data_IF_652654642861
#
_entry.id   IF_652654642861
#
_cell.length_a   1.000
_cell.length_b   1.000
_cell.length_c   1.000
_cell.angle_alpha   90.00
_cell.angle_beta   90.00
_cell.angle_gamma   90.00
#
_symmetry.space_group_name_H-M   'P 1'
#
loop_
_entity.id
_entity.type
_entity.pdbx_description
1 polymer ?
#
# COMPACT_ATOMS: atom_id res chain seq x y z
N UNK A 1 3.02 -10.18 -28.18
CA UNK A 1 1.93 -10.10 -27.11
C UNK A 1 2.46 -9.36 -26.55
N UNK A 2 2.00 -7.98 -26.29
CA UNK A 2 2.34 -6.79 -25.81
C UNK A 2 2.65 -6.82 -24.20
N UNK A 3 3.96 -6.56 -23.71
CA UNK A 3 4.31 -7.01 -22.23
C UNK A 3 3.95 -6.19 -21.30
N UNK A 4 2.80 -6.19 -20.94
CA UNK A 4 2.12 -5.68 -19.67
C UNK A 4 3.47 -4.90 -18.41
N UNK A 5 3.47 -3.62 -18.14
CA UNK A 5 4.09 -3.25 -17.07
C UNK A 5 4.19 -3.60 -15.82
N UNK A 6 5.16 -3.74 -14.95
CA UNK A 6 4.99 -4.44 -13.70
C UNK A 6 4.43 -2.72 -13.05
N UNK A 7 3.49 -2.88 -12.00
CA UNK A 7 3.20 -1.86 -10.77
C UNK A 7 3.87 -1.90 -9.45
N UNK A 8 4.58 -1.13 -9.15
CA UNK A 8 5.18 -0.64 -7.69
C UNK A 8 3.99 -0.48 -7.33
N UNK A 9 3.31 -0.53 -5.89
CA UNK A 9 2.35 0.49 -5.11
C UNK A 9 2.81 0.03 -3.79
N UNK A 10 3.56 1.57 -3.43
CA UNK A 10 4.00 2.05 -2.02
C UNK A 10 2.87 2.99 -1.27
N UNK A 11 2.34 2.21 0.15
CA UNK A 11 1.64 3.45 0.90
C UNK A 11 2.01 3.43 1.96
N UNK A 12 2.65 4.58 2.58
CA UNK A 12 2.69 4.73 3.67
C UNK A 12 1.77 5.58 4.66
N UNK A 13 1.77 4.74 5.45
CA UNK A 13 0.75 5.02 6.86
C UNK A 13 0.76 6.59 7.58
N UNK A 14 -0.18 7.32 7.44
CA UNK A 14 -0.04 8.78 8.36
C UNK A 14 0.92 9.69 7.53
N UNK A 15 1.23 9.34 5.96
CA UNK A 15 2.67 10.68 5.57
C UNK A 15 1.59 11.64 4.91
N UNK A 16 1.69 13.02 5.74
CA UNK A 16 1.36 14.08 5.12
C UNK A 16 1.94 14.30 3.78
N UNK A 17 1.02 15.24 3.16
CA UNK A 17 1.59 15.55 1.59
C UNK A 17 2.49 16.34 1.80
N UNK A 18 2.38 17.83 3.11
CA UNK A 18 2.95 18.41 3.61
C UNK A 18 4.48 18.48 3.89
N UNK A 19 5.19 17.36 4.13
CA UNK A 19 5.82 16.69 4.39
C UNK A 19 6.62 15.94 3.03
N UNK A 20 6.13 15.81 2.18
CA UNK A 20 7.01 15.49 0.69
C UNK A 20 6.88 16.34 -0.70
N UNK A 21 6.06 17.66 -0.09
CA UNK A 21 6.20 18.69 -1.22
C UNK A 21 6.14 19.99 -0.69
N UNK A 22 6.93 21.29 -1.10
CA UNK A 22 6.85 22.28 -0.43
C UNK A 22 7.39 22.60 0.83
N UNK A 23 8.20 21.69 1.11
CA UNK A 23 8.53 22.10 2.80
C UNK A 23 9.87 21.87 2.74
N UNK A 24 10.59 22.06 4.03
CA UNK A 24 12.61 22.10 4.40
C UNK A 24 12.70 20.39 4.18
N UNK A 25 11.89 19.58 4.76
CA UNK A 25 12.20 18.42 4.64
C UNK A 25 12.83 17.36 4.10
N UNK A 26 13.99 17.19 4.16
CA UNK A 26 14.92 16.15 2.79
C UNK A 26 14.11 15.54 2.97
N UNK A 27 13.41 15.07 1.14
CA UNK A 27 13.16 13.83 0.98
C UNK A 27 13.71 13.21 -0.28
N UNK A 28 14.53 13.04 -0.68
CA UNK A 28 15.67 12.86 -2.15
C UNK A 28 15.01 12.21 -3.04
N UNK A 29 14.48 10.77 -2.55
CA UNK A 29 13.78 9.37 -3.29
C UNK A 29 12.28 10.02 -3.92
N UNK A 30 11.79 10.76 -3.00
CA UNK A 30 10.52 11.51 -2.82
C UNK A 30 10.60 12.50 -4.12
N UNK A 31 11.40 13.47 -3.98
CA UNK A 31 11.66 14.32 -4.87
C UNK A 31 11.78 14.11 -6.17
N UNK A 32 13.05 13.04 -6.37
CA UNK A 32 12.76 12.40 -7.48
C UNK A 32 11.75 11.68 -7.93
N UNK A 33 11.15 11.01 -7.74
CA UNK A 33 9.91 10.02 -7.96
C UNK A 33 8.99 11.54 -8.68
N UNK A 34 9.24 12.62 -7.98
CA UNK A 34 7.93 13.98 -8.11
C UNK A 34 8.78 14.31 -9.65
N UNK A 35 9.43 14.62 -9.66
CA UNK A 35 10.39 15.28 -10.92
C UNK A 35 10.20 13.93 -12.62
N UNK A 36 10.45 12.78 -11.69
CA UNK A 36 10.33 12.18 -13.13
C UNK A 36 8.83 11.56 -12.81
N UNK A 37 8.22 12.00 -12.49
CA UNK A 37 6.78 11.31 -12.57
C UNK A 37 5.45 11.95 -12.43
N UNK A 38 4.11 12.00 -12.30
CA UNK A 38 3.14 13.13 -12.06
C UNK A 38 2.77 13.30 -10.50
N UNK A 39 2.95 14.45 -10.13
CA UNK A 39 2.38 14.57 -8.67
C UNK A 39 1.02 15.42 -8.32
N UNK A 40 0.10 14.75 -7.76
CA UNK A 40 -1.59 15.09 -7.53
C UNK A 40 -1.20 16.41 -6.44
N UNK A 41 -1.26 17.12 -6.32
CA UNK A 41 -1.04 18.40 -5.65
C UNK A 41 -2.83 18.60 -5.35
N UNK A 42 -3.49 18.31 -4.91
CA UNK A 42 -4.42 17.64 -3.99
C UNK A 42 -5.23 16.50 -4.44
N UNK A 43 -4.73 15.68 -3.77
CA UNK A 43 -5.32 14.27 -3.36
C UNK A 43 -5.06 14.27 -2.06
N UNK A 44 -7.14 14.14 -2.18
CA UNK A 44 -7.70 13.87 -0.85
C UNK A 44 -7.79 12.69 -0.44
N UNK A 45 -7.58 12.23 0.68
CA UNK A 45 -7.66 11.07 1.55
C UNK A 45 -9.72 11.07 1.28
N UNK A 46 -10.19 9.78 1.37
CA UNK A 46 -11.89 9.61 1.37
C UNK A 46 -12.38 9.78 2.70
N UNK A 47 -11.38 9.78 3.79
CA UNK A 47 -11.72 9.63 5.16
C UNK A 47 -10.65 9.92 5.77
N UNK A 48 -10.53 10.14 7.55
CA UNK A 48 -9.78 10.20 7.96
C UNK A 48 -9.17 8.92 9.12
N UNK A 49 -9.70 7.82 8.66
CA UNK A 49 -9.42 6.22 9.37
C UNK A 49 -8.52 5.37 8.34
N UNK A 50 -7.91 4.49 8.81
CA UNK A 50 -6.63 4.27 8.28
C UNK A 50 -7.73 3.02 7.58
N UNK A 51 -8.06 2.31 7.99
CA UNK A 51 -9.00 1.33 7.23
C UNK A 51 -10.14 1.87 6.63
N UNK A 52 -11.04 2.57 7.17
CA UNK A 52 -11.63 3.17 6.25
C UNK A 52 -11.26 4.00 4.52
N UNK A 53 -10.30 4.32 4.96
CA UNK A 53 -9.36 4.87 3.33
C UNK A 53 -8.99 3.77 2.64
N UNK A 54 -8.43 2.40 3.57
CA UNK A 54 -7.77 1.58 2.77
C UNK A 54 -9.05 0.59 2.15
N UNK A 55 -9.82 0.54 2.81
CA UNK A 55 -11.45 -0.24 1.90
C UNK A 55 -11.78 1.36 0.80
N UNK A 56 -11.90 2.00 1.23
CA UNK A 56 -12.52 3.09 -0.20
C UNK A 56 -11.23 2.96 -1.27
N UNK A 57 -9.46 3.19 -1.00
CA UNK A 57 -9.14 2.91 -1.70
C UNK A 57 -8.74 1.37 -2.59
N UNK A 58 -9.18 0.33 -1.90
CA UNK A 58 -9.50 -0.54 -2.86
C UNK A 58 -10.50 -0.78 -3.10
N UNK A 59 -11.63 -0.67 -3.16
CA UNK A 59 -12.81 -0.78 -3.51
C UNK A 59 -12.98 0.12 -4.65
N UNK A 60 -12.70 1.46 -4.80
CA UNK A 60 -13.02 2.60 -5.96
C UNK A 60 -14.56 3.30 -5.18
N UNK A 61 -14.56 2.93 -3.95
CA UNK A 61 -15.80 3.35 -3.44
C UNK A 61 -16.26 4.16 -2.28
N UNK A 62 -16.44 5.38 -1.94
CA UNK A 62 -16.45 5.79 -0.38
C UNK A 62 -17.29 5.15 0.68
N UNK A 63 -16.54 5.41 1.90
CA UNK A 63 -16.88 4.77 2.51
C UNK A 63 -18.40 4.78 3.65
N UNK A 64 -18.80 6.08 3.41
CA UNK A 64 -20.37 6.34 3.71
C UNK A 64 -21.62 5.49 2.71
N UNK A 65 -21.27 4.23 1.74
CA UNK A 65 -21.86 3.84 1.10
C UNK A 65 -21.68 2.61 1.63
N UNK A 66 -20.79 1.98 2.69
CA UNK A 66 -20.67 1.18 3.60
C UNK A 66 -21.31 0.81 4.88
N UNK A 67 -22.56 0.47 5.59
CA UNK A 67 -22.95 0.81 6.68
C UNK A 67 -21.89 0.78 8.28
N UNK A 68 -20.73 0.02 7.81
CA UNK A 68 -19.56 -0.15 8.55
C UNK A 68 -18.63 0.98 9.34
N UNK A 69 -18.51 1.15 10.57
CA UNK A 69 -17.03 1.49 11.33
C UNK A 69 -15.97 0.77 11.04
N UNK A 70 -15.59 0.19 9.86
CA UNK A 70 -14.83 -0.76 9.70
C UNK A 70 -13.25 -0.65 10.53
N UNK A 71 -13.14 -1.30 11.50
CA UNK A 71 -11.92 -1.67 11.65
C UNK A 71 -10.71 -3.10 11.19
N UNK A 72 -10.86 -3.35 10.36
CA UNK A 72 -10.26 -4.04 9.30
C UNK A 72 -10.01 -3.95 7.92
N UNK A 73 -9.92 -4.15 7.22
CA UNK A 73 -9.94 -4.43 5.66
C UNK A 73 -10.85 -5.41 5.24
N UNK A 74 -11.56 -4.70 4.73
CA UNK A 74 -12.60 -5.50 3.72
C UNK A 74 -12.39 -5.48 2.44
N UNK A 75 -11.81 -6.42 1.72
CA UNK A 75 -12.09 -6.57 -0.02
C UNK A 75 -13.77 -6.74 -0.36
N UNK A 76 -13.93 -5.85 -1.21
CA UNK A 76 -14.95 -6.32 -1.72
C UNK A 76 -14.82 -6.76 -3.50
N UNK A 77 -15.89 -7.03 -3.30
CA UNK A 77 -15.71 -8.16 -4.96
C UNK A 77 -15.49 -6.92 -6.01
N UNK A 78 -14.79 -6.93 -7.03
CA UNK A 78 -14.05 -6.30 -8.09
C UNK A 78 -13.09 -4.73 -7.49
N UNK A 79 -12.69 -5.46 -6.10
CA UNK A 79 -11.71 -4.36 -5.82
C UNK A 79 -10.47 -4.28 -6.89
N UNK A 80 -9.49 -3.34 -6.91
CA UNK A 80 -8.98 -3.19 -8.10
C UNK A 80 -7.29 -4.45 -8.18
N UNK A 81 -7.16 -5.30 -6.78
CA UNK A 81 -6.29 -6.43 -6.96
C UNK A 81 -6.95 -7.49 -7.38
N UNK A 82 -8.11 -7.56 -7.21
CA UNK A 82 -8.45 -9.04 -8.40
C UNK A 82 -8.98 -8.23 -9.46
N UNK A 83 -9.48 -6.88 -9.94
CA UNK A 83 -9.55 -6.93 -10.99
C UNK A 83 -7.70 -6.91 -11.73
N UNK A 84 -6.70 -6.70 -11.36
CA UNK A 84 -5.05 -6.91 -12.38
C UNK A 84 -4.84 -8.43 -12.08
N UNK A 85 -5.41 -9.28 -10.93
CA UNK A 85 -5.45 -10.37 -11.10
C UNK A 85 -5.82 -10.87 -12.06
N UNK A 86 -7.02 -10.96 -12.44
CA UNK A 86 -7.82 -11.32 -13.69
C UNK A 86 -7.57 -10.81 -15.18
N UNK A 87 -6.93 -9.56 -15.03
CA UNK A 87 -6.07 -9.01 -16.39
C UNK A 87 -4.38 -9.27 -16.30
N UNK A 88 -4.59 -11.03 -15.64
CA UNK A 88 -3.21 -11.45 -15.78
C UNK A 88 -1.80 -10.89 -15.00
N UNK A 89 -2.28 -10.05 -14.40
CA UNK A 89 -1.24 -9.79 -13.13
C UNK A 89 -0.81 -10.72 -11.95
N UNK A 90 0.18 -10.85 -11.50
CA UNK A 90 0.85 -11.44 -10.22
C UNK A 90 0.50 -10.90 -9.30
N UNK A 91 0.25 -10.97 -8.35
CA UNK A 91 -0.23 -10.14 -6.91
C UNK A 91 0.82 -10.13 -5.72
N UNK A 92 1.86 -9.94 -5.05
CA UNK A 92 2.39 -9.89 -4.51
C UNK A 92 2.63 -8.82 -3.07
N UNK A 93 2.74 -8.58 -2.20
CA UNK A 93 2.89 -7.88 -1.09
C UNK A 93 3.72 -8.29 0.29
N UNK A 94 3.76 -7.07 1.05
CA UNK A 94 4.20 -7.02 2.23
C UNK A 94 3.44 -6.12 2.86
N UNK A 95 3.23 -6.47 4.23
CA UNK A 95 2.58 -5.64 5.15
C UNK A 95 2.51 -5.90 6.90
N UNK A 96 1.99 -4.70 7.55
CA UNK A 96 2.25 -4.87 9.37
C UNK A 96 1.37 -6.28 9.34
N UNK A 97 1.88 -7.60 10.48
CA UNK A 97 1.52 -8.70 10.84
C UNK A 97 0.15 -8.01 12.01
N UNK A 98 -0.46 -7.69 11.22
CA UNK A 98 -2.16 -7.17 12.59
C UNK A 98 -3.25 -8.13 11.39
N UNK A 99 -4.23 -8.65 12.24
CA UNK A 99 -5.08 -9.75 11.99
C UNK A 99 -6.00 -8.75 11.24
N UNK A 100 -6.20 -7.58 11.72
CA UNK A 100 -7.21 -6.40 10.35
C UNK A 100 -6.48 -6.33 9.16
N UNK A 101 -5.46 -7.30 8.67
CA UNK A 101 -4.65 -6.90 7.45
C UNK A 101 -4.70 -8.40 6.62
N UNK A 102 -5.41 -9.61 7.51
CA UNK A 102 -5.80 -10.67 7.15
C UNK A 102 -6.09 -11.04 5.47
N UNK A 103 -7.01 -10.24 5.21
CA UNK A 103 -7.59 -10.22 4.17
C UNK A 103 -6.94 -10.07 3.04
N UNK A 104 -5.92 -8.84 3.06
CA UNK A 104 -5.17 -8.31 2.42
C UNK A 104 -3.95 -8.82 1.83
N UNK A 105 -3.27 -9.78 3.21
CA UNK A 105 -2.53 -10.85 2.83
C UNK A 105 -2.88 -12.02 2.43
N UNK A 106 -4.25 -12.59 2.65
CA UNK A 106 -4.63 -13.85 1.59
C UNK A 106 -4.62 -13.43 0.43
N UNK A 107 -4.84 -12.14 -0.37
CA UNK A 107 -4.59 -11.83 -1.49
C UNK A 107 -3.10 -11.94 -2.22
N UNK A 108 -2.40 -11.86 -1.61
CA UNK A 108 -0.91 -12.02 -2.10
C UNK A 108 -0.72 -13.56 -2.27
N UNK A 109 0.32 -13.70 -3.22
CA UNK A 109 1.11 -14.97 -3.77
C UNK A 109 2.12 -15.48 -3.12
N UNK A 110 2.55 -14.22 -2.50
CA UNK A 110 3.67 -14.84 -1.66
C UNK A 110 3.33 -14.99 -0.04
N UNK A 111 4.32 -16.10 0.11
CA UNK A 111 3.95 -17.07 1.57
C UNK A 111 4.60 -15.51 2.59
N UNK A 112 5.80 -15.09 2.45
CA UNK A 112 6.19 -14.45 3.55
C UNK A 112 5.57 -13.03 2.93
N UNK A 113 4.78 -12.22 3.14
CA UNK A 113 4.03 -11.22 3.44
C UNK A 113 3.91 -10.38 4.25
N UNK A 114 4.26 -10.46 5.43
CA UNK A 114 3.89 -9.55 6.77
C UNK A 114 5.02 -9.53 7.34
N UNK A 115 5.35 -8.77 8.41
CA UNK A 115 6.55 -8.29 8.77
C UNK A 115 5.67 -7.88 10.49
N UNK A 116 6.90 -8.17 11.55
CA UNK A 116 6.50 -7.84 12.75
C UNK A 116 6.60 -6.01 13.10
N UNK A 117 5.12 -5.65 13.44
CA UNK A 117 5.04 -4.41 13.89
C UNK A 117 4.89 -4.38 14.95
N UNK A 118 4.88 -4.87 16.58
CA UNK A 118 4.81 -5.08 17.61
C UNK A 118 6.39 -5.07 18.42
N UNK A 119 6.82 -4.89 19.84
CA UNK A 119 8.12 -5.08 20.07
C UNK A 119 8.53 -6.53 20.47
N UNK A 120 9.45 -6.70 19.80
CA UNK A 120 10.34 -5.41 18.93
C UNK A 120 10.13 -5.19 17.71
N UNK A 121 9.97 -3.71 17.48
CA UNK A 121 9.38 -3.80 16.02
C UNK A 121 10.37 -3.52 14.79
N UNK A 122 10.06 -4.12 14.01
CA UNK A 122 11.39 -4.17 12.99
C UNK A 122 10.16 -3.05 12.02
N UNK A 123 11.72 -1.83 12.17
CA UNK A 123 11.67 -0.58 11.55
C UNK A 123 12.56 -0.38 10.30
N UNK A 124 12.43 0.95 9.54
CA UNK A 124 13.30 0.22 8.11
C UNK A 124 14.47 0.55 8.42
N UNK A 125 15.30 1.36 9.91
CA UNK A 125 16.85 1.03 9.96
C UNK A 125 17.31 -0.55 10.57
N UNK A 126 15.92 -1.00 11.37
CA UNK A 126 16.69 -2.42 12.07
C UNK A 126 15.53 -3.49 11.54
N UNK A 127 15.84 -3.97 10.65
CA UNK A 127 15.50 -5.36 10.18
C UNK A 127 14.97 -5.13 8.38
N UNK A 128 13.07 -4.12 8.70
CA UNK A 128 12.50 -3.53 7.61
C UNK A 128 13.07 -3.32 6.53
N UNK A 129 14.02 -2.79 6.40
CA UNK A 129 14.28 -1.91 4.93
C UNK A 129 15.16 -3.43 3.84
N UNK A 130 15.55 -4.53 4.94
CA UNK A 130 16.37 -5.32 4.47
C UNK A 130 15.50 -6.69 3.90
N UNK A 131 13.90 -6.48 4.98
CA UNK A 131 12.96 -7.61 4.34
C UNK A 131 12.62 -7.15 3.10
N UNK A 132 12.22 -5.70 2.92
CA UNK A 132 11.58 -4.66 1.60
C UNK A 132 12.53 -5.46 0.60
N UNK A 133 13.97 -5.70 0.73
CA UNK A 133 14.66 -5.10 -0.83
C UNK A 133 14.74 -6.47 -0.83
N UNK A 134 14.50 -7.84 -0.36
CA UNK A 134 14.83 -9.20 -0.07
C UNK A 134 13.17 -9.43 -1.06
N UNK A 135 12.01 -8.72 -0.57
CA UNK A 135 10.61 -9.12 -0.79
C UNK A 135 10.80 -8.53 -2.68
N UNK A 136 11.43 -7.36 -3.00
CA UNK A 136 11.67 -7.32 -3.85
C UNK A 136 12.04 -7.63 -5.21
N UNK A 137 13.44 -8.23 -4.72
CA UNK A 137 14.69 -9.29 -5.35
C UNK A 137 13.70 -10.51 -5.78
N UNK A 138 12.89 -10.96 -4.79
CA UNK A 138 12.58 -12.20 -4.63
C UNK A 138 11.84 -12.91 -6.08
N UNK A 139 11.56 -12.04 -6.47
CA UNK A 139 10.68 -11.88 -8.06
C UNK A 139 10.81 -11.60 -9.14
N UNK A 140 11.83 -11.39 -9.84
CA UNK A 140 12.48 -11.14 -10.87
C UNK A 140 11.66 -11.88 -12.33
#
# INVERSE_FOLDING_TARGET
MNKLPNVLFLLIDALRADQCYGNKTKTPTIDSLIENGVYFKQAIAPNDGTFLSLNSLFSGKFSFRTKNRAQKIILAKNNFLEILKTNGYHIYGLIPNLTSFNPLSKSFENNENMYEHGPPTEVLSKGLGQKIIEFLNSKK
#
